data_IF_703845597091
#
_entry.id   IF_703845597091
#
_cell.length_a   1.000
_cell.length_b   1.000
_cell.length_c   1.000
_cell.angle_alpha   90.00
_cell.angle_beta   90.00
_cell.angle_gamma   90.00
#
_symmetry.space_group_name_H-M   'P 1'
#
loop_
_entity.id
_entity.type
_entity.pdbx_description
1 polymer ?
#
# COMPACT_ATOMS: atom_id res chain seq x y z
N UNK A 1 -31.42 -63.60 -40.07
CA UNK A 1 -30.43 -62.94 -41.02
C UNK A 1 -30.52 -61.60 -40.26
N UNK A 2 -29.59 -61.39 -39.39
CA UNK A 2 -29.48 -60.13 -38.76
C UNK A 2 -28.13 -59.94 -38.00
N UNK A 3 -27.60 -59.12 -38.44
CA UNK A 3 -26.16 -58.39 -38.18
C UNK A 3 -26.55 -57.57 -36.96
N UNK A 4 -25.98 -58.08 -35.94
CA UNK A 4 -25.67 -57.45 -34.75
C UNK A 4 -24.48 -56.96 -34.75
N UNK A 5 -24.60 -55.06 -34.56
CA UNK A 5 -23.41 -54.51 -34.31
C UNK A 5 -22.98 -54.41 -32.67
N UNK A 6 -21.94 -54.60 -32.55
CA UNK A 6 -20.80 -55.00 -31.53
C UNK A 6 -20.38 -53.38 -31.47
N UNK A 7 -21.48 -52.57 -30.48
CA UNK A 7 -20.78 -51.32 -29.99
C UNK A 7 -20.23 -51.59 -28.61
N UNK A 8 -19.07 -51.45 -28.72
CA UNK A 8 -17.83 -51.69 -27.89
C UNK A 8 -17.66 -50.04 -27.00
N UNK A 9 -18.51 -50.12 -25.75
CA UNK A 9 -18.58 -49.04 -24.74
C UNK A 9 -17.03 -48.64 -24.80
N UNK A 10 -16.10 -47.67 -25.03
CA UNK A 10 -14.75 -47.45 -24.44
C UNK A 10 -15.59 -46.36 -23.47
N UNK A 11 -15.58 -46.71 -22.40
CA UNK A 11 -15.89 -45.88 -21.32
C UNK A 11 -14.01 -45.35 -20.76
N UNK A 12 -14.20 -44.21 -21.16
CA UNK A 12 -13.20 -43.18 -20.55
C UNK A 12 -13.28 -42.58 -19.62
N UNK A 13 -12.72 -43.55 -18.53
CA UNK A 13 -12.53 -42.99 -17.24
C UNK A 13 -12.29 -41.80 -16.96
N UNK A 14 -12.66 -40.50 -17.48
CA UNK A 14 -12.33 -39.56 -16.64
C UNK A 14 -11.96 -39.31 -15.40
N UNK A 15 -10.96 -39.52 -14.43
CA UNK A 15 -10.43 -39.50 -13.62
C UNK A 15 -10.76 -37.98 -13.47
N UNK A 16 -12.11 -37.25 -12.79
CA UNK A 16 -12.03 -36.51 -12.29
C UNK A 16 -11.75 -36.14 -11.17
N UNK A 17 -10.28 -35.78 -11.06
CA UNK A 17 -10.26 -35.31 -9.76
C UNK A 17 -11.15 -34.61 -8.88
N UNK A 18 -11.47 -35.13 -8.37
CA UNK A 18 -12.86 -34.07 -7.51
C UNK A 18 -11.47 -33.11 -6.28
N UNK A 19 -11.37 -32.10 -7.07
CA UNK A 19 -11.16 -31.00 -5.88
C UNK A 19 -11.91 -30.85 -5.06
N UNK A 20 -11.52 -31.64 -3.86
CA UNK A 20 -11.71 -31.43 -2.47
C UNK A 20 -12.04 -30.00 -2.40
N UNK A 21 -13.38 -29.23 -2.33
CA UNK A 21 -13.39 -27.87 -1.84
C UNK A 21 -13.48 -27.77 -0.14
N UNK A 22 -12.26 -28.31 0.42
CA UNK A 22 -12.36 -27.97 1.95
C UNK A 22 -13.47 -26.83 2.11
N UNK A 23 -14.61 -27.43 2.40
CA UNK A 23 -15.74 -26.28 2.77
C UNK A 23 -15.46 -26.03 4.52
N UNK A 24 -14.63 -24.68 4.12
CA UNK A 24 -14.63 -24.35 5.44
C UNK A 24 -15.71 -23.50 6.16
N UNK A 25 -15.63 -23.82 7.29
CA UNK A 25 -17.03 -22.84 8.65
C UNK A 25 -17.01 -21.64 7.96
N UNK A 26 -17.30 -20.76 8.33
CA UNK A 26 -17.88 -19.39 7.89
C UNK A 26 -17.45 -18.85 9.42
N UNK A 27 -17.77 -19.21 10.43
CA UNK A 27 -17.42 -18.44 11.67
C UNK A 27 -16.29 -18.48 11.74
N UNK A 28 -15.36 -19.88 11.96
CA UNK A 28 -13.31 -19.55 12.17
C UNK A 28 -13.11 -18.67 11.36
N UNK A 29 -13.49 -18.98 9.91
CA UNK A 29 -12.62 -18.18 8.68
C UNK A 29 -13.16 -16.37 8.98
N UNK A 30 -14.21 -16.24 9.90
CA UNK A 30 -14.75 -14.41 9.76
C UNK A 30 -13.83 -14.34 11.17
N UNK A 31 -13.46 -15.17 11.82
CA UNK A 31 -12.88 -14.78 13.37
C UNK A 31 -11.46 -14.43 13.27
N UNK A 32 -11.04 -15.46 12.33
CA UNK A 32 -9.48 -15.41 11.82
C UNK A 32 -9.62 -13.96 10.80
N UNK A 33 -10.15 -13.70 10.30
CA UNK A 33 -10.45 -12.57 9.39
C UNK A 33 -10.03 -10.98 9.89
N UNK A 34 -10.82 -10.98 11.55
CA UNK A 34 -10.90 -10.40 12.59
C UNK A 34 -9.85 -10.22 13.03
N UNK A 35 -9.23 -10.84 13.41
CA UNK A 35 -7.87 -11.06 14.26
C UNK A 35 -6.92 -11.13 13.34
N UNK A 36 -6.55 -11.06 11.86
CA UNK A 36 -5.89 -10.98 11.18
C UNK A 36 -5.64 -9.04 10.78
N UNK A 37 -7.38 -8.61 10.91
CA UNK A 37 -7.61 -6.90 10.74
C UNK A 37 -7.13 -6.51 12.01
N UNK A 38 -6.85 -6.97 12.94
CA UNK A 38 -6.46 -6.55 14.61
C UNK A 38 -5.40 -6.33 14.78
N UNK A 39 -3.99 -7.38 14.04
CA UNK A 39 -2.99 -7.47 13.53
C UNK A 39 -2.53 -6.29 12.61
N UNK A 40 -3.13 -5.92 11.74
CA UNK A 40 -2.54 -5.08 11.06
C UNK A 40 -2.95 -3.58 11.24
N UNK A 41 -3.89 -3.45 12.43
CA UNK A 41 -4.03 -2.18 12.97
C UNK A 41 -2.78 -2.23 14.19
N UNK A 42 -2.72 -2.92 14.87
CA UNK A 42 -1.62 -2.91 16.00
C UNK A 42 0.19 -2.33 15.04
N UNK A 43 0.30 -3.16 13.69
CA UNK A 43 1.46 -2.90 13.10
C UNK A 43 1.46 -1.46 12.90
N UNK A 44 0.78 -0.42 12.48
CA UNK A 44 0.39 0.72 12.30
C UNK A 44 0.36 1.57 13.69
N UNK A 45 0.10 1.32 15.01
CA UNK A 45 -0.10 1.71 16.02
C UNK A 45 1.48 2.57 16.51
N UNK A 46 2.56 1.78 16.13
CA UNK A 46 3.92 2.34 16.23
C UNK A 46 4.07 3.74 15.83
N UNK A 47 3.17 4.24 14.43
CA UNK A 47 3.34 5.02 14.20
C UNK A 47 3.00 6.43 14.58
N UNK A 48 1.52 5.89 14.86
CA UNK A 48 0.94 6.75 15.48
C UNK A 48 1.69 7.67 16.79
N UNK A 49 2.47 6.21 17.90
CA UNK A 49 2.87 6.45 19.23
C UNK A 49 4.41 7.75 19.03
N UNK A 50 4.93 7.25 17.95
CA UNK A 50 5.94 8.49 17.26
C UNK A 50 5.58 9.78 17.15
N UNK A 51 4.55 9.89 16.33
CA UNK A 51 4.08 10.83 15.75
C UNK A 51 3.69 11.94 16.93
N UNK A 52 2.75 10.96 18.03
CA UNK A 52 1.75 12.05 19.15
C UNK A 52 2.46 12.60 20.02
N UNK A 53 4.00 11.56 20.27
CA UNK A 53 5.30 11.94 21.35
C UNK A 53 6.21 12.46 20.73
N UNK A 54 6.37 13.14 19.63
CA UNK A 54 7.57 13.50 18.89
C UNK A 54 8.32 14.77 19.63
N UNK A 55 7.40 15.27 20.47
CA UNK A 55 8.02 17.08 21.24
C UNK A 55 9.24 15.94 22.44
N UNK A 56 8.47 15.27 23.01
CA UNK A 56 8.89 14.33 24.36
C UNK A 56 10.12 13.34 23.95
N UNK A 57 9.68 12.42 22.98
CA UNK A 57 11.35 11.94 22.40
C UNK A 57 12.41 13.05 21.80
N UNK A 58 12.02 13.95 21.33
CA UNK A 58 13.44 14.86 20.95
C UNK A 58 13.88 15.28 22.48
N UNK A 59 13.06 15.81 23.21
CA UNK A 59 13.56 16.03 24.56
C UNK A 59 14.46 15.29 25.40
N UNK A 60 13.74 13.80 25.31
CA UNK A 60 14.44 12.76 25.90
C UNK A 60 15.87 12.43 26.03
N UNK A 61 15.53 12.42 24.28
CA UNK A 61 16.76 11.65 23.79
C UNK A 61 17.76 12.98 23.08
N UNK A 62 17.60 14.14 23.40
CA UNK A 62 18.41 14.92 22.46
C UNK A 62 18.57 15.00 21.17
N UNK A 63 17.46 14.81 20.57
CA UNK A 63 17.39 14.84 19.07
C UNK A 63 16.66 16.02 18.11
N UNK A 64 17.77 16.25 17.22
CA UNK A 64 17.45 17.53 15.90
C UNK A 64 16.28 16.96 15.22
N UNK A 65 15.41 17.43 14.53
CA UNK A 65 14.29 17.47 13.46
C UNK A 65 14.41 16.12 12.50
N UNK A 66 15.52 16.65 12.14
CA UNK A 66 16.47 15.09 11.15
C UNK A 66 16.80 14.63 11.77
N UNK A 67 17.45 14.40 13.01
CA UNK A 67 17.82 13.10 13.65
C UNK A 67 16.01 12.11 13.89
N UNK A 68 15.58 13.13 14.51
CA UNK A 68 13.89 12.09 14.94
C UNK A 68 13.20 11.96 13.58
N UNK A 69 13.39 12.61 12.17
CA UNK A 69 13.33 12.34 10.94
C UNK A 69 13.72 10.52 10.88
N UNK A 70 14.85 10.78 10.70
CA UNK A 70 15.35 9.37 10.59
C UNK A 70 14.79 7.65 11.42
N UNK A 71 14.03 7.64 12.37
CA UNK A 71 13.23 6.87 12.93
C UNK A 71 11.51 6.54 11.64
N UNK A 72 11.58 7.52 11.34
CA UNK A 72 10.53 7.45 9.63
C UNK A 72 10.99 6.57 8.90
N UNK A 73 12.29 6.88 8.55
CA UNK A 73 13.39 6.95 7.67
C UNK A 73 13.75 5.54 7.73
N UNK A 74 14.06 4.93 8.48
CA UNK A 74 14.45 3.67 8.98
C UNK A 74 13.54 3.23 9.19
N UNK A 75 12.29 3.08 9.25
CA UNK A 75 11.17 1.91 9.35
C UNK A 75 10.74 1.78 8.06
N UNK A 76 11.27 2.82 7.09
CA UNK A 76 10.42 3.23 5.56
C UNK A 76 11.12 2.43 4.53
N UNK A 77 12.44 2.18 4.91
CA UNK A 77 13.79 0.98 4.47
C UNK A 77 13.84 0.36 4.53
N UNK A 78 13.54 -0.36 6.16
CA UNK A 78 12.99 -1.42 6.69
C UNK A 78 11.66 -2.11 5.88
N UNK A 79 10.78 -1.59 5.92
CA UNK A 79 9.32 -2.26 5.24
C UNK A 79 9.85 -2.26 3.64
N UNK A 80 11.04 -1.82 2.67
CA UNK A 80 11.02 -2.06 1.71
C UNK A 80 11.93 -3.11 1.53
N UNK A 81 12.61 -3.08 2.52
CA UNK A 81 13.57 -4.58 2.80
C UNK A 81 13.15 -5.78 3.16
N UNK A 82 12.10 -5.42 3.43
CA UNK A 82 10.83 -6.26 4.27
C UNK A 82 9.78 -6.63 3.42
N UNK A 83 9.85 -6.32 2.35
CA UNK A 83 9.41 -6.67 1.46
C UNK A 83 10.14 -7.28 0.45
N UNK A 84 10.86 -6.93 -0.55
CA UNK A 84 11.71 -7.93 -0.79
C UNK A 84 11.57 -9.20 -0.48
N UNK A 85 11.91 -9.05 1.24
CA UNK A 85 12.56 -10.82 1.78
C UNK A 85 11.57 -11.44 1.72
N UNK A 86 10.23 -11.03 2.25
CA UNK A 86 9.43 -11.82 2.29
C UNK A 86 8.30 -12.48 0.81
N UNK A 87 8.47 -11.59 -0.08
CA UNK A 87 8.28 -11.92 -2.18
C UNK A 87 9.68 -13.09 -1.73
N UNK A 88 10.40 -13.35 -1.55
CA UNK A 88 11.43 -14.43 -2.01
C UNK A 88 11.42 -15.84 -1.13
N UNK A 89 10.31 -15.34 0.27
CA UNK A 89 10.58 -16.58 1.34
C UNK A 89 9.00 -17.03 1.26
N UNK A 90 7.94 -16.37 1.17
CA UNK A 90 6.70 -16.82 0.68
C UNK A 90 6.54 -18.04 0.32
N UNK A 91 7.05 -18.54 -0.86
CA UNK A 91 6.87 -19.91 -1.27
C UNK A 91 7.45 -20.77 -0.65
N UNK A 92 8.45 -20.62 0.23
CA UNK A 92 9.48 -21.86 0.64
C UNK A 92 9.14 -22.21 1.91
N UNK A 93 8.45 -21.43 2.50
CA UNK A 93 7.47 -21.71 4.18
C UNK A 93 6.30 -21.57 4.15
N UNK A 94 6.03 -23.07 5.28
CA UNK A 94 4.85 -23.04 5.17
C UNK A 94 4.30 -21.23 6.42
N UNK A 95 2.93 -20.80 5.73
CA UNK A 95 2.64 -19.56 5.73
C UNK A 95 2.00 -19.13 7.33
N UNK A 96 1.34 -20.20 7.86
CA UNK A 96 0.97 -19.79 9.58
C UNK A 96 2.42 -19.60 10.05
N UNK A 97 3.45 -20.65 10.13
CA UNK A 97 4.82 -20.49 11.21
C UNK A 97 5.40 -18.99 10.43
N UNK A 98 5.41 -18.56 9.05
CA UNK A 98 5.97 -17.22 8.51
C UNK A 98 5.50 -16.45 9.36
N UNK A 99 3.74 -16.14 9.30
CA UNK A 99 3.52 -15.59 10.13
C UNK A 99 3.65 -14.88 11.31
N UNK A 100 3.39 -16.04 12.19
CA UNK A 100 3.64 -16.32 13.70
C UNK A 100 5.10 -15.34 13.95
N UNK A 101 6.12 -16.03 12.75
CA UNK A 101 7.68 -15.45 12.93
C UNK A 101 7.81 -13.83 12.90
N UNK A 102 6.80 -13.30 11.85
CA UNK A 102 6.95 -12.00 11.94
C UNK A 102 5.95 -11.13 12.55
N UNK A 103 4.94 -11.29 13.28
CA UNK A 103 4.31 -10.96 14.39
C UNK A 103 4.86 -11.17 15.34
N UNK A 104 5.57 -12.18 15.95
CA UNK A 104 6.18 -12.58 17.19
C UNK A 104 7.14 -11.46 17.85
N UNK A 105 8.44 -11.89 16.40
CA UNK A 105 9.43 -11.10 16.46
C UNK A 105 9.28 -9.21 16.25
N UNK A 106 8.20 -9.04 15.49
CA UNK A 106 7.59 -7.60 15.44
C UNK A 106 7.07 -6.95 16.88
N UNK A 107 6.60 -7.96 18.11
CA UNK A 107 6.43 -7.52 19.21
C UNK A 107 7.30 -7.53 20.04
N UNK A 108 8.69 -8.38 20.46
CA UNK A 108 9.93 -8.48 20.33
C UNK A 108 10.84 -6.95 20.23
N UNK A 109 10.85 -6.92 18.95
CA UNK A 109 11.43 -5.65 18.77
C UNK A 109 10.68 -3.94 19.31
N UNK A 110 9.37 -4.73 19.39
CA UNK A 110 8.78 -3.30 19.81
C UNK A 110 8.92 -3.03 21.15
N UNK A 111 8.91 -4.17 22.26
CA UNK A 111 9.35 -3.99 23.40
C UNK A 111 10.61 -3.55 23.76
N UNK A 112 11.49 -3.98 22.78
CA UNK A 112 12.98 -3.85 22.59
C UNK A 112 13.15 -2.09 22.67
N UNK A 113 12.06 -1.56 22.52
CA UNK A 113 12.19 -0.14 22.14
C UNK A 113 12.11 0.57 23.84
N UNK A 114 11.50 -0.07 24.25
CA UNK A 114 11.55 0.28 25.85
C UNK A 114 12.41 0.53 26.45
N UNK A 115 13.92 -0.89 26.58
CA UNK A 115 14.70 -0.69 27.23
C UNK A 115 15.85 0.03 26.30
N UNK A 116 16.04 0.62 25.62
CA UNK A 116 16.71 1.86 25.30
C UNK A 116 16.59 2.76 25.54
N UNK A 117 17.36 3.91 25.48
CA UNK A 117 17.60 5.69 25.90
C UNK A 117 18.89 6.06 24.63
N UNK A 118 19.31 5.08 23.77
CA UNK A 118 20.27 5.83 22.96
C UNK A 118 19.64 5.94 21.87
N UNK A 119 19.54 7.19 21.06
CA UNK A 119 18.55 7.11 19.74
C UNK A 119 19.21 6.29 18.35
N UNK A 120 20.17 6.29 18.64
CA UNK A 120 21.17 5.36 16.97
C UNK A 120 20.16 3.48 17.49
N UNK A 121 20.24 3.47 18.82
CA UNK A 121 20.05 1.57 18.28
C UNK A 121 18.24 2.00 18.56
N UNK A 122 17.43 2.99 18.95
CA UNK A 122 16.51 3.11 18.44
C UNK A 122 15.88 2.99 17.00
N UNK A 123 16.73 3.92 16.62
CA UNK A 123 16.53 4.04 15.07
C UNK A 123 17.03 2.81 14.05
N UNK A 124 17.97 1.76 14.66
CA UNK A 124 17.69 0.90 14.10
C UNK A 124 16.92 -0.62 14.51
N UNK A 125 16.82 -0.54 15.84
CA UNK A 125 15.57 -1.23 16.12
C UNK A 125 14.30 -1.06 14.92
N UNK A 126 13.94 0.58 14.90
CA UNK A 126 12.91 1.02 14.02
C UNK A 126 13.58 0.43 12.75
N UNK A 127 14.18 0.44 12.33
CA UNK A 127 14.62 -0.35 11.05
C UNK A 127 14.19 -1.96 10.68
N UNK A 128 14.68 -3.37 12.16
CA UNK A 128 14.01 -3.98 12.36
C UNK A 128 12.47 -3.97 11.96
N UNK A 129 11.74 -3.50 12.90
CA UNK A 129 10.36 -3.44 13.17
C UNK A 129 9.65 -2.94 11.70
N UNK A 130 10.30 -2.20 10.64
CA UNK A 130 10.24 -1.79 9.43
C UNK A 130 9.72 -3.23 8.55
N UNK A 131 10.90 -4.06 8.47
CA UNK A 131 11.44 -5.01 8.18
C UNK A 131 10.03 -6.38 8.35
N UNK A 132 9.81 -6.61 9.81
CA UNK A 132 8.88 -7.32 10.02
C UNK A 132 7.38 -6.71 9.98
N UNK A 133 7.35 -5.66 9.61
CA UNK A 133 5.74 -5.01 9.33
C UNK A 133 5.49 -6.18 7.70
N UNK A 134 6.17 -5.98 6.68
CA UNK A 134 5.72 -6.37 5.77
C UNK A 134 5.33 -7.63 5.19
N UNK A 135 5.46 -9.04 6.14
CA UNK A 135 5.35 -10.06 6.17
C UNK A 135 3.39 -10.07 6.49
N UNK A 136 3.08 -9.80 7.93
CA UNK A 136 1.75 -9.71 7.80
C UNK A 136 0.85 -8.69 6.84
N UNK A 137 1.77 -7.43 6.02
CA UNK A 137 0.88 -6.51 5.47
C UNK A 137 0.67 -7.17 3.89
N UNK A 138 1.60 -7.90 3.71
CA UNK A 138 1.47 -8.58 2.18
C UNK A 138 0.77 -10.15 2.17
N UNK A 139 0.57 -10.89 3.25
CA UNK A 139 0.06 -11.99 3.46
C UNK A 139 -1.09 -11.87 3.89
N UNK A 140 -2.04 -10.67 4.08
CA UNK A 140 -3.40 -10.45 4.74
C UNK A 140 -3.89 -10.33 3.32
N UNK A 141 -3.56 -9.43 2.21
CA UNK A 141 -4.69 -9.21 0.65
C UNK A 141 -4.48 -10.58 0.06
N UNK A 142 -3.35 -11.49 0.45
CA UNK A 142 -3.32 -12.59 -0.35
C UNK A 142 -4.23 -14.11 0.39
N UNK A 143 -4.43 -13.54 1.64
CA UNK A 143 -5.27 -14.99 2.54
C UNK A 143 -7.26 -13.91 2.32
N UNK A 144 -7.46 -12.72 1.51
CA UNK A 144 -8.53 -12.29 1.72
C UNK A 144 -8.91 -12.93 0.19
N UNK A 145 -7.88 -12.89 -1.08
CA UNK A 145 -8.49 -13.25 -2.16
C UNK A 145 -8.56 -14.65 -1.87
N UNK A 146 -8.22 -15.91 -1.05
CA UNK A 146 -8.34 -17.19 -0.89
C UNK A 146 -9.63 -17.50 -0.27
N UNK A 147 -9.21 -16.95 1.03
CA UNK A 147 -10.41 -17.20 1.73
C UNK A 147 -11.70 -16.41 2.19
N UNK A 148 -11.70 -15.23 1.27
CA UNK A 148 -13.37 -14.77 1.22
C UNK A 148 -14.03 -14.54 0.82
N UNK A 149 -15.35 -14.98 0.94
CA UNK A 149 -16.46 -15.50 0.24
C UNK A 149 -16.62 -14.22 -1.11
N UNK A 150 -16.99 -14.62 -2.11
CA UNK A 150 -16.88 -13.53 -3.22
C UNK A 150 -17.35 -12.44 -3.08
N UNK A 151 -18.83 -12.50 -2.54
CA UNK A 151 -19.65 -11.76 -1.98
C UNK A 151 -18.95 -10.29 -1.52
N UNK A 152 -17.96 -10.77 -0.14
CA UNK A 152 -17.50 -9.98 0.42
C UNK A 152 -16.28 -9.20 0.62
N UNK A 153 -15.35 -10.42 -1.08
CA UNK A 153 -13.90 -9.82 -0.74
C UNK A 153 -13.33 -8.88 -1.01
N UNK A 154 -14.42 -7.71 -2.03
CA UNK A 154 -13.88 -6.51 -2.09
C UNK A 154 -14.39 -5.50 -0.65
N UNK A 155 -15.51 -5.94 -0.33
CA UNK A 155 -15.61 -4.82 1.29
C UNK A 155 -13.97 -5.43 2.43
N UNK A 156 -14.07 -6.53 1.88
CA UNK A 156 -12.82 -7.20 2.94
C UNK A 156 -11.28 -6.33 2.53
N UNK A 157 -10.89 -6.10 1.32
CA UNK A 157 -9.92 -5.63 0.96
C UNK A 157 -10.17 -4.21 0.87
N UNK A 158 -11.34 -3.64 1.51
CA UNK A 158 -11.50 -1.82 1.78
C UNK A 158 -11.05 -2.28 3.01
N UNK A 159 -11.81 -2.72 4.09
CA UNK A 159 -11.53 -2.88 5.26
C UNK A 159 -10.01 -3.14 5.97
N UNK A 160 -9.58 -3.44 5.15
CA UNK A 160 -8.24 -3.86 5.18
C UNK A 160 -6.80 -2.46 4.86
N UNK A 161 -7.50 -1.92 4.03
CA UNK A 161 -7.03 -0.37 3.68
C UNK A 161 -7.16 0.60 4.77
N UNK A 162 -8.60 0.88 5.39
CA UNK A 162 -9.08 1.54 5.89
C UNK A 162 -8.14 1.10 7.66
N UNK A 163 -7.95 0.00 8.39
CA UNK A 163 -7.57 -0.17 9.56
C UNK A 163 -6.42 0.79 9.37
N UNK A 164 -5.74 0.54 8.57
CA UNK A 164 -4.36 0.95 8.68
C UNK A 164 -4.08 2.60 9.60
N UNK A 165 -4.82 3.49 8.99
CA UNK A 165 -5.50 5.04 9.74
C UNK A 165 -5.69 4.85 10.80
N UNK A 166 -6.63 3.87 11.15
CA UNK A 166 -7.01 3.40 12.76
C UNK A 166 -5.71 3.24 13.53
N UNK A 167 -5.08 2.41 12.51
CA UNK A 167 -4.04 1.99 13.52
C UNK A 167 -3.06 2.81 14.34
N UNK A 168 -2.61 3.67 13.57
CA UNK A 168 -2.14 5.03 13.74
C UNK A 168 -3.07 6.36 14.79
N UNK A 169 -4.31 6.37 14.35
CA UNK A 169 -5.39 6.80 15.49
C UNK A 169 -5.05 5.93 16.87
N UNK A 170 -4.52 5.04 16.87
CA UNK A 170 -4.82 3.96 18.11
C UNK A 170 -3.77 4.36 18.78
N UNK A 171 -2.61 4.57 18.30
CA UNK A 171 -1.02 5.07 18.72
C UNK A 171 -1.35 6.43 19.36
N UNK A 172 -1.96 7.22 18.55
CA UNK A 172 -2.26 8.72 19.47
C UNK A 172 -3.28 8.88 21.02
N UNK A 173 -4.53 7.56 20.72
CA UNK A 173 -5.07 7.29 21.95
C UNK A 173 -4.01 7.25 23.06
N UNK A 174 -3.10 5.79 22.57
CA UNK A 174 -2.37 5.75 23.82
C UNK A 174 -1.51 7.12 24.50
N UNK A 175 -1.03 7.68 23.62
CA UNK A 175 -0.30 9.29 24.21
C UNK A 175 -1.75 9.74 24.78
N UNK A 176 -2.75 9.98 24.14
CA UNK A 176 -3.63 10.83 25.42
C UNK A 176 -3.61 10.04 26.93
N UNK A 177 -3.84 8.90 26.91
CA UNK A 177 -4.29 7.73 27.97
C UNK A 177 -2.85 7.69 28.64
N UNK A 178 -1.70 7.58 27.99
CA UNK A 178 -0.68 6.89 29.27
C UNK A 178 -0.22 8.27 29.54
N UNK A 179 -0.19 9.89 28.79
CA UNK A 179 0.87 10.52 28.68
C UNK A 179 1.69 10.96 28.44
N UNK A 180 2.16 12.31 27.61
CA UNK A 180 3.39 11.95 27.08
C UNK A 180 4.73 11.58 27.31
N UNK A 181 5.04 11.64 28.82
CA UNK A 181 6.44 11.05 29.07
C UNK A 181 6.38 9.74 29.33
N UNK A 182 4.98 8.87 29.06
CA UNK A 182 5.09 7.20 29.12
C UNK A 182 4.93 6.59 27.92
N UNK A 183 5.54 7.41 26.67
CA UNK A 183 4.88 7.04 25.19
C UNK A 183 5.89 5.63 25.05
N UNK A 184 6.53 5.16 26.14
CA UNK A 184 7.06 3.82 25.67
C UNK A 184 5.88 2.67 26.41
N UNK A 185 5.22 2.69 27.01
CA UNK A 185 4.55 1.89 27.42
C UNK A 185 3.45 1.43 26.33
N UNK A 186 3.43 2.51 25.42
CA UNK A 186 2.43 2.06 24.33
C UNK A 186 3.10 1.46 22.81
N UNK A 187 4.14 1.26 23.49
CA UNK A 187 5.03 0.14 22.50
C UNK A 187 4.78 -1.25 23.10
N UNK A 188 5.38 -0.96 24.44
CA UNK A 188 4.72 -2.22 25.35
C UNK A 188 3.86 -3.04 25.19
N UNK A 189 2.26 -2.16 25.33
CA UNK A 189 1.23 -2.43 24.88
C UNK A 189 0.83 -2.76 24.05
N UNK A 190 1.22 -2.52 22.85
CA UNK A 190 1.39 -3.10 21.67
C UNK A 190 2.34 -4.25 20.75
N UNK A 191 3.09 -4.54 21.57
CA UNK A 191 4.21 -5.81 21.95
C UNK A 191 3.92 -6.80 21.89
N UNK A 192 3.22 -6.65 23.63
CA UNK A 192 2.44 -7.34 24.63
C UNK A 192 0.66 -8.04 23.81
N UNK A 193 -0.03 -7.17 23.32
CA UNK A 193 -0.88 -7.43 21.92
C UNK A 193 -0.31 -8.39 20.94
N UNK A 194 0.96 -8.27 20.28
CA UNK A 194 1.34 -8.75 19.31
C UNK A 194 1.68 -10.61 19.95
N UNK A 195 2.35 -10.57 20.75
CA UNK A 195 2.67 -11.70 21.63
C UNK A 195 1.37 -12.52 21.66
N UNK A 196 0.40 -11.94 22.25
CA UNK A 196 -0.91 -12.78 22.91
C UNK A 196 -1.94 -13.04 21.96
N UNK A 197 -1.44 -12.65 20.19
CA UNK A 197 -2.47 -12.72 19.14
C UNK A 197 -1.22 -13.62 18.26
N UNK A 198 -0.14 -13.84 18.64
CA UNK A 198 0.71 -15.02 18.16
C UNK A 198 0.37 -16.35 18.74
N UNK A 199 0.32 -16.21 19.96
CA UNK A 199 -0.55 -17.34 20.72
C UNK A 199 -1.42 -17.71 20.70
N UNK A 200 -2.71 -17.00 19.81
CA UNK A 200 -3.99 -17.39 19.88
C UNK A 200 -4.14 -17.89 18.54
N UNK A 201 -3.13 -17.59 17.20
CA UNK A 201 -2.79 -18.21 16.13
C UNK A 201 -2.18 -19.48 15.96
N UNK A 202 -1.28 -19.64 16.99
CA UNK A 202 -0.89 -20.86 17.29
C UNK A 202 -2.18 -22.20 17.53
N UNK A 203 -2.74 -21.72 18.06
CA UNK A 203 -3.78 -22.50 18.33
C UNK A 203 -5.06 -22.30 17.42
N UNK A 204 -5.01 -21.94 16.39
CA UNK A 204 -5.62 -22.40 15.11
C UNK A 204 -5.10 -23.22 13.90
N UNK A 205 -5.78 -24.26 13.32
CA UNK A 205 -6.00 -24.74 12.41
C UNK A 205 -5.14 -24.38 11.64
N UNK A 206 -3.48 -24.83 11.03
CA UNK A 206 -3.29 -24.92 9.95
C UNK A 206 -3.66 -24.64 8.45
N UNK A 207 -4.91 -25.29 8.21
CA UNK A 207 -5.62 -25.49 6.72
C UNK A 207 -6.19 -24.11 6.68
N UNK A 208 -6.55 -23.08 7.34
CA UNK A 208 -6.98 -21.64 7.15
C UNK A 208 -5.89 -20.72 6.94
N UNK A 209 -4.45 -21.21 7.13
CA UNK A 209 -3.09 -20.52 6.29
C UNK A 209 -2.71 -20.65 5.44
N UNK A 210 -2.72 -21.75 5.25
CA UNK A 210 -1.78 -22.57 3.86
C UNK A 210 -2.64 -22.03 2.60
N UNK A 211 -2.83 -21.01 2.07
CA UNK A 211 -2.98 -20.45 0.80
C UNK A 211 -2.23 -21.24 -0.32
N UNK A 212 -2.92 -22.23 -1.08
CA UNK A 212 -2.01 -22.32 -2.46
C UNK A 212 -2.03 -21.55 -3.51
N UNK A 213 -0.50 -20.92 -3.32
CA UNK A 213 -0.19 -19.97 -3.99
C UNK A 213 0.21 -20.59 -5.56
N UNK A 214 0.07 -22.39 -5.77
CA UNK A 214 0.22 -23.14 -6.64
C UNK A 214 -1.01 -22.47 -7.35
N UNK A 215 -2.07 -23.02 -6.85
CA UNK A 215 -3.60 -22.79 -7.64
C UNK A 215 -4.07 -22.04 -7.86
N UNK A 216 -3.23 -20.30 -8.03
CA UNK A 216 -3.35 -19.43 -8.36
C UNK A 216 -2.45 -18.79 -9.55
N UNK A 217 -1.40 -19.76 -9.63
CA UNK A 217 -0.92 -19.72 -10.87
C UNK A 217 -1.13 -20.22 -11.98
N UNK A 218 -1.69 -21.37 -11.40
CA UNK A 218 -2.66 -22.94 -12.64
C UNK A 218 -3.54 -21.78 -13.05
N UNK A 219 -4.44 -21.58 -12.20
CA UNK A 219 -5.98 -20.40 -12.55
C UNK A 219 -5.37 -19.26 -13.27
N UNK A 220 -4.39 -18.40 -12.88
CA UNK A 220 -3.62 -17.30 -13.78
C UNK A 220 -2.99 -17.67 -15.32
N UNK A 221 -2.37 -19.33 -15.26
CA UNK A 221 -1.56 -19.99 -16.62
C UNK A 221 -2.91 -20.28 -17.06
N UNK A 222 -4.00 -20.65 -16.91
CA UNK A 222 -5.44 -21.58 -17.64
C UNK A 222 -6.05 -20.28 -18.03
N UNK A 223 -6.05 -19.44 -17.22
CA UNK A 223 -6.94 -18.11 -18.01
C UNK A 223 -6.16 -17.36 -18.52
N UNK A 224 -5.03 -17.36 -18.64
CA UNK A 224 -3.52 -16.88 -19.80
C UNK A 224 -3.87 -17.91 -20.84
N UNK A 225 -4.43 -18.56 -20.75
CA UNK A 225 -4.08 -19.56 -21.96
C UNK A 225 -5.45 -19.59 -22.86
N UNK A 226 -6.50 -19.25 -22.16
CA UNK A 226 -7.83 -19.46 -22.35
C UNK A 226 -8.01 -17.82 -23.32
N UNK A 227 -7.69 -16.67 -22.54
CA UNK A 227 -7.24 -15.58 -23.32
C UNK A 227 -6.46 -15.38 -24.18
N UNK A 228 -5.54 -16.13 -24.39
CA UNK A 228 -4.08 -16.46 -25.59
C UNK A 228 -4.90 -17.30 -26.62
N UNK A 229 -5.58 -18.37 -26.34
CA UNK A 229 -6.38 -19.18 -27.13
C UNK A 229 -7.12 -18.22 -28.38
N UNK A 230 -7.97 -17.17 -27.60
CA UNK A 230 -8.80 -15.93 -28.78
C UNK A 230 -7.98 -14.87 -29.49
N UNK A 231 -6.81 -15.18 -29.07
CA UNK A 231 -5.68 -14.52 -30.16
C UNK A 231 -5.00 -14.93 -30.95
N UNK A 232 -4.68 -14.45 -32.09
CA UNK A 232 -3.87 -15.58 -33.68
C UNK A 232 -2.38 -15.44 -33.03
N UNK A 233 -1.97 -16.56 -32.93
CA UNK A 233 -1.00 -17.51 -32.69
C UNK A 233 0.15 -17.03 -32.98
N UNK A 234 0.93 -15.57 -32.70
CA UNK A 234 2.20 -14.89 -32.52
C UNK A 234 2.47 -15.34 -31.16
N UNK A 235 3.70 -16.28 -31.98
CA UNK A 235 4.98 -16.87 -31.10
C UNK A 235 4.72 -17.36 -29.75
N UNK A 236 5.17 -18.38 -29.85
CA UNK A 236 5.49 -19.13 -28.32
C UNK A 236 6.57 -18.49 -27.62
N UNK A 237 6.15 -17.83 -26.24
CA UNK A 237 6.83 -16.32 -25.69
C UNK A 237 8.05 -17.61 -24.99
N UNK A 238 8.96 -17.45 -25.35
CA UNK A 238 10.03 -18.26 -24.04
C UNK A 238 9.87 -17.56 -23.07
N UNK A 239 9.85 -18.64 -21.99
CA UNK A 239 9.80 -18.02 -20.50
C UNK A 239 10.80 -17.57 -19.78
N UNK A 240 10.40 -16.19 -19.96
CA UNK A 240 11.00 -15.08 -19.83
C UNK A 240 11.78 -15.08 -18.12
N UNK A 241 13.20 -15.32 -17.76
CA UNK A 241 13.18 -15.30 -16.31
C UNK A 241 12.54 -14.38 -15.28
N UNK A 242 12.43 -14.20 -14.30
CA UNK A 242 11.99 -13.26 -13.47
C UNK A 242 12.49 -11.79 -13.48
N UNK A 243 14.28 -11.94 -13.64
CA UNK A 243 15.10 -10.99 -14.01
C UNK A 243 14.55 -10.17 -15.06
N UNK A 244 14.47 -11.00 -16.31
CA UNK A 244 14.19 -10.00 -17.73
C UNK A 244 13.08 -9.24 -17.96
N UNK A 245 11.51 -10.06 -16.93
CA UNK A 245 10.41 -9.48 -16.66
C UNK A 245 10.90 -8.04 -15.91
N UNK A 246 11.52 -8.18 -14.82
CA UNK A 246 11.67 -6.76 -14.21
C UNK A 246 12.30 -5.64 -14.77
N UNK A 247 13.30 -6.33 -15.16
CA UNK A 247 14.16 -5.26 -16.49
C UNK A 247 13.12 -4.66 -17.40
N UNK A 248 12.41 -5.41 -17.75
CA UNK A 248 11.36 -4.96 -18.74
C UNK A 248 10.49 -3.60 -18.11
N UNK A 249 9.97 -4.53 -17.04
CA UNK A 249 9.51 -3.18 -15.92
C UNK A 249 10.30 -2.01 -15.92
N UNK A 250 11.45 -2.24 -15.53
CA UNK A 250 12.39 -1.09 -15.15
C UNK A 250 12.61 -0.41 -16.37
N UNK A 251 12.77 -0.70 -17.81
CA UNK A 251 13.16 0.05 -18.79
C UNK A 251 11.78 0.74 -18.90
N UNK A 252 10.58 0.54 -19.18
CA UNK A 252 9.23 1.31 -19.60
C UNK A 252 8.83 2.35 -19.11
N UNK A 253 9.39 3.36 -19.89
CA UNK A 253 9.32 4.88 -19.79
C UNK A 253 8.03 5.32 -19.00
N UNK A 254 6.63 4.68 -19.75
CA UNK A 254 5.56 4.97 -19.21
C UNK A 254 5.20 4.39 -17.51
N UNK A 255 5.55 2.98 -16.94
CA UNK A 255 5.78 2.54 -16.44
C UNK A 255 6.72 3.23 -15.42
N UNK A 256 8.04 3.82 -15.62
CA UNK A 256 8.41 5.27 -14.44
C UNK A 256 7.83 6.05 -14.05
N UNK A 257 7.11 6.55 -15.34
CA UNK A 257 6.35 7.93 -14.53
C UNK A 257 5.45 7.80 -13.95
N UNK A 258 4.74 6.81 -13.93
CA UNK A 258 3.45 6.28 -13.43
C UNK A 258 3.97 5.88 -11.77
N UNK A 259 5.07 4.98 -11.69
CA UNK A 259 5.42 4.50 -10.73
C UNK A 259 6.62 5.84 -9.60
N UNK A 260 7.24 6.82 -10.03
CA UNK A 260 7.65 8.13 -9.51
C UNK A 260 6.26 8.93 -9.18
N UNK A 261 5.27 9.38 -10.07
CA UNK A 261 4.23 9.70 -9.75
C UNK A 261 3.56 9.28 -8.30
N UNK A 262 3.22 7.78 -8.65
CA UNK A 262 2.83 7.62 -6.86
C UNK A 262 3.74 7.43 -6.01
N UNK A 263 4.86 7.11 -5.88
CA UNK A 263 5.58 7.74 -4.79
C UNK A 263 6.06 8.80 -4.33
N UNK A 264 5.53 9.60 -5.35
CA UNK A 264 5.97 11.37 -4.98
C UNK A 264 4.71 11.52 -3.78
N UNK A 265 3.89 11.12 -4.65
CA UNK A 265 1.93 11.62 -4.08
C UNK A 265 2.46 11.10 -2.61
N UNK A 266 3.06 9.84 -2.60
CA UNK A 266 2.52 9.11 -0.95
C UNK A 266 4.01 9.17 -0.41
N UNK A 267 5.19 10.08 -1.13
CA UNK A 267 5.90 10.21 -0.15
C UNK A 267 5.58 11.66 0.77
N UNK A 268 4.97 12.71 -0.12
CA UNK A 268 4.06 13.57 0.87
C UNK A 268 3.23 13.22 1.78
N UNK A 269 2.50 12.81 1.46
CA UNK A 269 1.51 11.90 2.35
C UNK A 269 1.81 11.30 3.88
N UNK A 270 3.24 10.96 3.21
CA UNK A 270 3.81 10.07 4.29
C UNK A 270 4.57 11.38 5.19
N UNK A 271 5.12 12.06 4.63
CA UNK A 271 5.49 13.07 5.75
C UNK A 271 4.70 13.91 6.57
N UNK A 272 3.51 14.17 5.99
CA UNK A 272 2.81 14.91 6.54
C UNK A 272 1.96 14.01 7.37
N UNK A 273 1.54 13.05 7.66
CA UNK A 273 1.34 11.90 8.59
C UNK A 273 2.40 11.85 9.67
N UNK A 274 3.76 12.12 9.54
CA UNK A 274 4.82 12.06 10.43
C UNK A 274 4.62 12.97 11.52
N UNK A 275 4.71 14.55 10.57
CA UNK A 275 5.38 15.61 11.60
C UNK A 275 3.69 16.28 11.50
N UNK A 276 2.79 16.00 11.55
CA UNK A 276 1.00 16.86 11.46
C UNK A 276 1.22 17.59 13.01
N UNK A 277 1.36 16.43 14.09
CA UNK A 277 1.34 16.74 15.11
C UNK A 277 2.19 17.66 15.97
N UNK A 278 3.56 17.71 14.96
CA UNK A 278 4.82 18.54 15.69
C UNK A 278 4.22 19.92 14.87
N UNK A 279 3.59 19.78 13.70
CA UNK A 279 3.11 20.84 13.12
C UNK A 279 1.83 22.05 13.79
N UNK A 280 1.55 21.37 14.54
CA UNK A 280 0.06 21.72 15.21
C UNK A 280 0.80 22.27 16.61
N UNK A 281 1.69 21.86 17.34
CA UNK A 281 2.45 22.37 18.18
C UNK A 281 3.53 23.47 18.06
N UNK A 282 4.32 23.35 16.84
CA UNK A 282 5.44 24.35 16.81
C UNK A 282 4.83 25.82 15.47
N UNK A 283 3.54 25.29 15.00
CA UNK A 283 3.46 26.06 14.19
C UNK A 283 2.16 27.33 14.13
N UNK A 284 1.25 25.91 14.93
CA UNK A 284 -0.58 26.30 15.39
C UNK A 284 -0.40 27.33 16.61
N UNK A 285 0.81 26.65 17.48
CA UNK A 285 0.87 27.12 18.93
C UNK A 285 -0.01 25.68 20.04
N UNK A 286 -0.55 24.87 19.44
CA UNK A 286 -1.86 23.78 19.99
C UNK A 286 -1.02 22.96 21.02
N UNK A 287 -1.05 23.41 22.82
CA UNK A 287 -0.53 22.30 23.35
C UNK A 287 -1.00 21.06 24.11
N UNK A 288 -2.59 21.47 24.43
CA UNK A 288 -3.30 20.11 24.43
C UNK A 288 -3.16 19.03 23.43
N UNK A 289 -2.86 17.84 24.31
CA UNK A 289 -2.66 16.67 23.32
C UNK A 289 -3.79 16.29 23.30
N UNK A 290 -5.21 16.53 23.58
CA UNK A 290 -6.39 15.73 23.34
C UNK A 290 -6.77 16.71 22.18
N UNK A 291 -6.50 17.62 22.20
CA UNK A 291 -6.85 18.90 21.07
C UNK A 291 -6.39 18.20 19.59
N UNK A 292 -4.86 18.21 19.87
CA UNK A 292 -4.22 17.52 18.81
C UNK A 292 -4.66 16.30 18.38
N UNK A 293 -4.97 14.97 19.34
CA UNK A 293 -5.72 14.02 19.20
C UNK A 293 -6.86 13.69 18.42
N UNK A 294 -7.49 14.85 18.60
CA UNK A 294 -9.06 14.87 17.89
C UNK A 294 -8.86 15.82 16.53
N UNK A 295 -8.04 16.27 16.32
CA UNK A 295 -7.89 17.40 15.22
C UNK A 295 -7.37 16.26 14.13
N UNK A 296 -6.50 15.18 14.49
CA UNK A 296 -5.25 14.61 13.71
C UNK A 296 -6.32 13.25 13.60
N UNK A 297 -7.30 12.71 14.32
CA UNK A 297 -8.09 11.29 13.98
C UNK A 297 -9.23 11.91 13.01
N UNK A 298 -9.63 13.22 13.52
CA UNK A 298 -10.74 13.65 12.51
C UNK A 298 -10.19 13.69 10.74
N UNK A 299 -9.38 14.17 10.82
CA UNK A 299 -8.98 14.44 9.45
C UNK A 299 -8.58 13.20 8.89
N UNK A 300 -7.68 12.39 9.64
CA UNK A 300 -7.09 11.03 9.10
C UNK A 300 -8.45 9.73 8.67
N UNK A 301 -9.27 10.18 9.77
CA UNK A 301 -10.21 8.98 9.22
C UNK A 301 -11.25 9.54 8.37
N UNK A 302 -11.49 10.41 8.23
CA UNK A 302 -12.98 11.16 7.18
C UNK A 302 -12.36 11.44 6.10
N UNK A 303 -11.10 11.99 6.10
CA UNK A 303 -10.03 12.24 4.69
C UNK A 303 -10.28 11.31 3.94
N UNK A 304 -9.34 10.13 4.46
CA UNK A 304 -9.46 9.01 3.23
C UNK A 304 -10.43 7.89 2.86
N UNK A 305 -11.31 8.42 4.14
CA UNK A 305 -12.80 7.39 4.08
C UNK A 305 -13.63 8.06 2.95
N UNK A 306 -13.74 9.12 2.35
CA UNK A 306 -14.36 9.98 1.78
C UNK A 306 -13.79 10.29 0.37
N UNK A 307 -12.76 9.98 0.00
CA UNK A 307 -11.34 9.82 -0.76
C UNK A 307 -11.31 9.11 -1.09
N UNK A 308 -11.70 7.75 -0.70
CA UNK A 308 -11.53 6.26 -1.30
C UNK A 308 -13.14 6.31 -1.91
N UNK A 309 -14.28 6.81 -1.40
CA UNK A 309 -15.34 6.79 -2.51
C UNK A 309 -15.68 7.82 -3.29
N UNK A 310 -14.70 8.77 -3.11
CA UNK A 310 -14.32 9.81 -4.48
C UNK A 310 -13.73 9.29 -5.37
N UNK A 311 -12.51 8.69 -4.89
CA UNK A 311 -11.84 7.90 -6.34
C UNK A 311 -12.55 7.02 -6.79
N UNK A 312 -13.45 5.85 -6.38
CA UNK A 312 -14.18 4.43 -6.49
C UNK A 312 -15.34 5.47 -7.44
N UNK A 313 -15.90 6.69 -7.25
CA UNK A 313 -17.08 7.02 -8.12
C UNK A 313 -16.46 7.83 -9.22
N UNK A 314 -14.94 7.79 -9.48
CA UNK A 314 -14.15 8.85 -10.70
C UNK A 314 -14.61 7.51 -11.34
N UNK A 315 -13.79 6.06 -11.16
CA UNK A 315 -13.70 5.23 -11.84
C UNK A 315 -14.92 4.88 -12.39
N UNK A 316 -16.27 4.36 -11.06
CA UNK A 316 -17.27 4.59 -12.23
C UNK A 316 -17.92 5.06 -13.00
N UNK A 317 -18.05 6.65 -13.08
CA UNK A 317 -18.31 7.15 -14.07
C UNK A 317 -17.81 7.36 -15.52
N UNK A 318 -16.38 7.20 -14.98
CA UNK A 318 -15.44 7.63 -15.98
C UNK A 318 -15.15 6.37 -16.93
N UNK A 319 -15.37 5.27 -16.77
CA UNK A 319 -15.12 4.04 -17.40
C UNK A 319 -14.14 3.41 -17.09
N UNK A 320 -13.74 3.59 -15.38
CA UNK A 320 -11.94 2.86 -15.23
C UNK A 320 -11.03 3.60 -15.64
N UNK A 321 -9.37 3.28 -14.75
CA UNK A 321 -8.30 3.27 -14.96
C UNK A 321 -8.04 3.30 -16.42
N UNK A 322 -8.55 2.27 -16.99
CA UNK A 322 -8.22 2.27 -18.71
C UNK A 322 -8.68 3.07 -19.37
N UNK A 323 -9.13 4.21 -19.36
CA UNK A 323 -10.05 4.98 -20.25
C UNK A 323 -8.80 5.73 -20.27
N UNK A 324 -9.02 6.98 -21.64
CA UNK A 324 -7.56 7.25 -22.03
C UNK A 324 -8.07 9.01 -21.21
N UNK A 325 -9.08 9.47 -21.06
CA UNK A 325 -9.39 10.69 -20.12
C UNK A 325 -9.21 10.24 -18.51
N UNK A 326 -8.88 9.21 -17.60
CA UNK A 326 -8.79 9.24 -16.37
C UNK A 326 -7.67 9.58 -15.59
N UNK A 327 -6.54 10.04 -16.71
CA UNK A 327 -5.56 10.76 -16.32
C UNK A 327 -5.97 12.38 -16.33
N UNK A 328 -6.18 12.76 -17.12
CA UNK A 328 -6.77 14.38 -17.25
C UNK A 328 -7.61 14.41 -15.61
N UNK A 329 -8.45 13.41 -15.34
CA UNK A 329 -9.34 13.66 -14.35
C UNK A 329 -8.34 13.56 -12.90
N UNK A 330 -7.55 12.74 -13.47
CA UNK A 330 -6.74 12.31 -11.67
C UNK A 330 -5.91 13.50 -11.55
N UNK A 331 -5.38 14.51 -12.55
CA UNK A 331 -4.89 15.89 -12.61
C UNK A 331 -5.79 16.72 -12.06
N UNK A 332 -7.13 16.95 -12.30
CA UNK A 332 -7.71 17.73 -11.66
C UNK A 332 -8.19 17.44 -9.90
N UNK A 333 -7.91 16.35 -9.55
CA UNK A 333 -8.05 15.81 -8.07
C UNK A 333 -6.79 16.42 -7.80
N UNK A 334 -5.41 16.13 -8.09
CA UNK A 334 -4.36 16.18 -7.55
C UNK A 334 -4.07 17.56 -7.51
N UNK A 335 -4.69 18.64 -8.74
CA UNK A 335 -4.55 20.30 -8.30
C UNK A 335 -5.64 20.67 -6.99
N UNK A 336 -6.50 20.03 -7.13
CA UNK A 336 -7.44 20.19 -5.74
C UNK A 336 -6.90 19.95 -4.40
N UNK A 337 -5.74 19.05 -4.44
CA UNK A 337 -5.07 17.80 -3.66
C UNK A 337 -3.95 19.42 -2.77
N UNK A 338 -3.28 19.86 -4.14
CA UNK A 338 -2.10 20.72 -3.68
C UNK A 338 -2.46 22.24 -3.32
N UNK A 339 -4.18 22.32 -3.92
CA UNK A 339 -4.70 23.75 -3.03
C UNK A 339 -4.83 23.54 -1.77
N UNK A 340 -5.51 22.62 -1.47
CA UNK A 340 -5.49 22.77 -0.13
C UNK A 340 -4.52 22.04 0.86
N UNK A 341 -3.45 21.61 0.14
CA UNK A 341 -2.50 20.81 1.00
C UNK A 341 -1.65 22.57 1.29
N UNK A 342 -1.24 23.45 0.21
CA UNK A 342 -0.96 24.39 0.94
C UNK A 342 -1.21 25.27 1.55
N UNK A 343 -2.94 25.68 1.01
CA UNK A 343 -4.00 26.25 1.72
C UNK A 343 -3.83 26.24 3.12
N UNK A 344 -3.45 24.90 3.62
CA UNK A 344 -3.64 24.29 5.26
C UNK A 344 -2.41 25.08 5.48
N UNK A 345 -1.53 24.84 5.04
CA UNK A 345 0.03 25.98 5.50
C UNK A 345 -0.50 27.42 5.89
N UNK A 346 -1.30 28.45 5.24
CA UNK A 346 -1.22 30.07 5.86
C UNK A 346 -2.14 29.52 6.80
N UNK A 347 -3.01 28.20 7.04
CA UNK A 347 -3.91 28.88 7.91
C UNK A 347 -3.35 28.72 9.50
N UNK A 348 -3.93 30.15 10.31
CA UNK A 348 -3.75 30.14 11.61
C UNK A 348 -4.39 29.67 12.80
N UNK A 349 -5.37 29.20 12.09
CA UNK A 349 -7.05 29.14 12.91
C UNK A 349 -6.56 27.26 13.14
N UNK A 350 -6.66 26.18 14.02
CA UNK A 350 -6.49 25.00 14.11
C UNK A 350 -7.63 24.30 13.39
N UNK A 351 -8.92 24.46 13.31
CA UNK A 351 -10.37 24.69 12.71
C UNK A 351 -10.35 24.45 10.90
N UNK A 352 -9.64 25.39 10.66
CA UNK A 352 -9.30 25.73 9.54
C UNK A 352 -8.51 25.05 8.58
N UNK A 353 -7.56 24.94 9.77
CA UNK A 353 -6.44 24.04 9.42
C UNK A 353 -6.42 22.73 9.17
N UNK A 354 -7.78 21.78 10.33
CA UNK A 354 -8.21 20.69 10.21
C UNK A 354 -8.83 20.69 8.78
N UNK A 355 -9.61 21.81 8.46
CA UNK A 355 -10.75 21.37 7.34
C UNK A 355 -9.86 21.31 5.97
N UNK A 356 -8.70 22.41 6.11
CA UNK A 356 -7.95 21.70 4.72
C UNK A 356 -7.19 21.12 4.65
N UNK A 357 -6.57 20.37 6.20
CA UNK A 357 -5.86 19.05 5.77
C UNK A 357 -6.83 17.47 5.79
N UNK A 358 -8.26 17.72 6.05
CA UNK A 358 -9.15 17.03 5.57
C UNK A 358 -9.68 16.54 4.45
N UNK A 359 -9.68 18.18 3.46
CA UNK A 359 -9.83 17.79 2.22
C UNK A 359 -8.81 17.59 1.22
N UNK A 360 -7.65 17.69 1.84
CA UNK A 360 -5.96 17.24 1.23
C UNK A 360 -5.98 16.02 1.22
N UNK A 361 -6.40 15.25 2.48
CA UNK A 361 -6.22 13.70 2.37
C UNK A 361 -7.38 12.94 1.99
N UNK A 362 -8.76 13.64 1.58
CA UNK A 362 -9.76 13.14 0.83
C UNK A 362 -8.86 13.78 -0.92
N UNK A 363 -8.80 14.13 -1.21
CA UNK A 363 -8.37 14.22 -2.64
C UNK A 363 -6.83 13.56 -2.64
N UNK A 364 -6.10 13.64 -1.90
CA UNK A 364 -5.13 12.50 -2.06
C UNK A 364 -5.30 11.20 -1.89
N UNK A 365 -6.25 10.87 -1.01
CA UNK A 365 -6.46 9.29 -1.04
C UNK A 365 -7.13 9.26 -2.26
N UNK A 366 -8.13 9.85 -3.25
CA UNK A 366 -8.75 9.43 -4.64
C UNK A 366 -7.82 9.69 -5.41
N UNK A 367 -6.71 10.12 -5.83
CA UNK A 367 -5.60 10.39 -6.30
C UNK A 367 -5.00 8.75 -6.38
N UNK A 368 -4.27 8.64 -4.99
CA UNK A 368 -3.63 7.51 -4.95
C UNK A 368 -3.99 6.18 -5.77
N UNK A 369 -5.51 6.26 -5.21
CA UNK A 369 -6.12 4.75 -5.73
C UNK A 369 -6.30 4.51 -7.43
N UNK A 370 -6.36 5.72 -8.00
CA UNK A 370 -5.82 5.74 -9.61
C UNK A 370 -4.76 5.81 -9.72
N UNK A 371 -3.59 6.51 -9.37
CA UNK A 371 -2.30 5.56 -9.92
C UNK A 371 -1.66 4.41 -9.57
N UNK A 372 -2.36 3.28 -8.47
CA UNK A 372 -2.68 2.36 -8.37
C UNK A 372 -2.95 1.42 -9.78
N UNK A 373 -4.07 2.32 -10.05
CA UNK A 373 -4.22 1.58 -11.82
C UNK A 373 -3.58 1.88 -12.68
N UNK A 374 -3.12 2.93 -12.75
CA UNK A 374 -2.17 3.39 -14.10
C UNK A 374 -0.84 2.66 -14.07
N UNK A 375 -0.58 2.25 -13.02
CA UNK A 375 0.45 1.28 -12.61
C UNK A 375 0.39 0.04 -13.45
N UNK A 376 -1.14 -0.50 -13.17
CA UNK A 376 -1.43 -1.68 -13.51
C UNK A 376 -1.47 -1.87 -15.28
N UNK A 377 -2.04 -0.34 -15.83
CA UNK A 377 -2.27 -0.18 -17.24
C UNK A 377 -0.61 0.04 -17.84
N UNK A 378 -0.22 0.49 -17.15
CA UNK A 378 1.41 0.75 -17.60
C UNK A 378 2.12 -0.48 -18.15
N UNK A 379 2.27 -1.84 -17.85
CA UNK A 379 2.35 -2.94 -18.01
C UNK A 379 1.73 -3.97 -18.84
N UNK A 380 2.54 -5.30 -19.46
CA UNK A 380 1.45 -5.93 -20.16
C UNK A 380 0.99 -6.75 -19.30
N UNK A 381 -0.55 -7.47 -19.21
CA UNK A 381 -1.24 -8.75 -18.37
C UNK A 381 0.00 -9.42 -17.30
N UNK A 382 0.70 -9.79 -17.99
CA UNK A 382 1.89 -11.35 -17.26
C UNK A 382 2.77 -9.99 -15.91
N UNK A 383 2.83 -8.26 -16.38
CA UNK A 383 3.97 -8.50 -15.55
C UNK A 383 3.21 -7.58 -14.47
N UNK A 384 2.21 -7.29 -13.84
CA UNK A 384 1.27 -6.66 -13.31
C UNK A 384 1.47 -6.77 -11.74
N UNK A 385 1.69 -8.25 -11.46
CA UNK A 385 2.64 -8.46 -10.12
C UNK A 385 3.87 -7.88 -9.83
N UNK A 386 4.61 -7.99 -10.77
CA UNK A 386 6.11 -7.80 -10.51
C UNK A 386 6.31 -6.09 -10.53
N UNK A 387 5.33 -5.47 -11.27
CA UNK A 387 5.34 -3.98 -11.99
C UNK A 387 4.89 -3.55 -9.91
N UNK A 388 3.78 -3.98 -9.78
CA UNK A 388 3.30 -3.80 -8.04
C UNK A 388 4.66 -3.62 -7.00
N UNK A 389 5.46 -4.79 -7.25
CA UNK A 389 6.36 -4.99 -6.40
C UNK A 389 7.47 -3.70 -6.22
N UNK A 390 7.87 -3.72 -7.95
CA UNK A 390 9.18 -2.92 -8.15
C UNK A 390 8.43 -1.62 -7.54
N UNK A 391 6.96 -1.22 -8.02
CA UNK A 391 6.78 0.02 -7.74
C UNK A 391 6.65 0.31 -5.80
N UNK A 392 6.38 -0.81 -5.41
CA UNK A 392 6.53 -0.22 -3.68
C UNK A 392 7.83 -0.48 -3.28
N UNK A 393 8.54 -1.46 -3.75
CA UNK A 393 10.56 -1.39 -3.14
C UNK A 393 10.69 0.24 -3.51
N UNK A 394 10.20 0.77 -4.75
CA UNK A 394 10.90 1.78 -4.88
C UNK A 394 10.00 3.10 -3.79
N UNK A 395 8.99 3.01 -3.88
CA UNK A 395 8.23 3.83 -2.96
C UNK A 395 8.70 4.07 -1.47
N UNK A 396 9.17 2.70 -1.14
CA UNK A 396 9.72 2.49 0.40
C UNK A 396 11.08 2.78 0.54
N UNK A 397 11.99 2.71 -0.51
CA UNK A 397 13.36 2.89 -0.46
C UNK A 397 13.92 4.71 -0.65
N UNK A 398 12.74 5.08 -1.72
CA UNK A 398 13.33 6.34 -2.42
C UNK A 398 12.43 7.42 -2.05
N UNK A 399 11.44 7.38 -1.88
CA UNK A 399 10.42 8.48 -1.88
C UNK A 399 9.48 8.19 -0.15
N UNK A 400 8.83 7.38 0.00
CA UNK A 400 7.57 7.17 1.38
C UNK A 400 8.72 7.31 2.51
N UNK A 401 10.02 6.59 2.32
CA UNK A 401 10.99 6.14 3.23
C UNK A 401 11.69 7.31 3.63
N UNK A 402 11.93 8.47 2.57
CA UNK A 402 12.89 9.00 3.44
C UNK A 402 12.15 10.79 3.68
N UNK A 403 10.97 10.73 2.93
CA UNK A 403 10.56 11.86 3.25
C UNK A 403 10.19 12.53 4.56
N UNK A 404 10.34 11.20 6.00
CA UNK A 404 10.36 11.66 7.12
C UNK A 404 11.93 12.51 7.47
N UNK A 405 12.70 12.11 6.87
CA UNK A 405 14.28 12.76 7.19
C UNK A 405 14.40 14.13 6.26
N UNK A 406 13.94 14.29 4.80
CA UNK A 406 13.95 15.13 4.03
C UNK A 406 12.75 15.93 5.13
N UNK A 407 11.70 16.15 5.40
CA UNK A 407 10.90 17.40 6.42
C UNK A 407 11.81 17.84 7.21
N UNK A 408 12.41 16.84 8.03
CA UNK A 408 12.97 16.99 9.53
C UNK A 408 14.25 18.19 9.24
N UNK A 409 15.41 17.64 7.84
CA UNK A 409 16.58 18.62 7.41
C UNK A 409 15.68 20.16 6.97
N UNK A 410 15.00 20.36 6.44
CA UNK A 410 14.18 21.68 6.53
C UNK A 410 13.44 22.02 7.16
N UNK A 411 13.34 21.33 8.37
CA UNK A 411 12.30 22.29 9.06
C UNK A 411 13.57 22.37 10.30
N UNK A 412 14.78 22.39 10.68
CA UNK A 412 16.02 22.04 11.20
C UNK A 412 16.54 23.46 10.65
N UNK A 413 16.45 23.47 9.17
CA UNK A 413 17.24 24.96 8.33
C UNK A 413 16.40 26.31 8.56
N UNK A 414 14.66 26.46 8.74
CA UNK A 414 13.93 27.12 8.41
C UNK A 414 13.80 27.49 9.99
N UNK A 415 13.42 26.61 10.97
CA UNK A 415 13.20 26.44 12.66
C UNK A 415 13.88 28.19 13.17
N UNK A 416 15.24 27.89 12.96
CA UNK A 416 16.17 28.86 14.29
C UNK A 416 16.09 30.23 13.64
N UNK A 417 15.75 30.19 12.06
CA UNK A 417 15.03 31.17 11.53
C UNK A 417 13.39 32.37 12.12
N UNK A 418 12.50 31.77 12.75
CA UNK A 418 11.53 31.46 12.95
C UNK A 418 10.49 31.61 12.01
N UNK A 419 10.57 30.73 11.62
CA UNK A 419 9.73 30.09 10.16
C UNK A 419 9.73 28.49 10.18
N UNK A 420 8.46 28.28 11.45
CA UNK A 420 7.99 27.30 11.78
C UNK A 420 7.13 26.26 10.66
N UNK A 421 6.71 27.21 9.68
CA UNK A 421 5.95 27.06 8.49
C UNK A 421 6.60 26.45 7.58
N UNK A 422 7.67 26.72 7.49
CA UNK A 422 8.37 26.67 6.17
C UNK A 422 8.40 24.98 5.29
N UNK A 423 9.08 24.02 6.36
CA UNK A 423 8.82 23.29 5.78
C UNK A 423 7.88 22.36 5.51
N UNK A 424 6.57 22.38 6.01
CA UNK A 424 5.46 22.02 5.43
C UNK A 424 5.05 22.46 4.33
N UNK A 425 5.27 23.80 4.09
CA UNK A 425 4.96 24.62 2.80
C UNK A 425 5.98 23.96 1.92
N UNK A 426 7.08 24.03 1.89
CA UNK A 426 7.57 23.17 0.82
C UNK A 426 7.67 21.59 0.52
N UNK A 427 7.32 21.28 1.46
CA UNK A 427 6.56 19.27 1.44
C UNK A 427 5.21 19.77 0.70
N UNK A 428 4.54 20.32 1.17
CA UNK A 428 2.67 20.68 0.46
C UNK A 428 3.29 21.39 -1.45
N UNK A 429 4.10 22.23 -1.20
CA UNK A 429 4.42 22.60 -3.18
C UNK A 429 5.02 21.58 -3.33
N UNK A 430 5.91 20.83 -3.27
CA UNK A 430 6.19 19.98 -3.73
C UNK A 430 5.37 18.97 -4.45
N UNK A 431 3.73 19.20 -3.75
CA UNK A 431 3.09 18.03 -4.79
C UNK A 431 2.72 18.69 -6.35
N UNK A 432 3.07 19.77 -6.81
CA UNK A 432 3.48 20.39 -7.75
C UNK A 432 4.06 19.21 -8.91
N UNK A 433 4.99 18.43 -8.48
CA UNK A 433 5.70 17.74 -9.04
C UNK A 433 4.65 16.62 -9.53
N UNK A 434 4.08 15.93 -8.91
CA UNK A 434 2.89 14.90 -9.13
C UNK A 434 2.09 15.51 -10.31
N UNK A 435 1.70 16.71 -10.38
CA UNK A 435 0.69 17.18 -10.98
C UNK A 435 1.58 17.16 -12.66
N UNK A 436 2.49 17.50 -12.71
CA UNK A 436 3.94 17.28 -13.99
C UNK A 436 4.10 15.94 -14.35
N UNK A 437 4.02 15.52 -13.47
CA UNK A 437 4.51 13.92 -13.78
C UNK A 437 3.00 12.77 -14.42
N UNK A 438 1.91 13.74 -14.07
CA UNK A 438 0.45 13.17 -14.07
C UNK A 438 0.14 13.49 -15.54
N UNK A 439 0.28 14.91 -15.73
CA UNK A 439 0.51 15.68 -17.07
C UNK A 439 1.50 14.87 -18.42
N UNK A 440 2.84 14.53 -18.02
CA UNK A 440 3.82 13.52 -18.81
C UNK A 440 3.05 12.17 -18.92
N UNK A 441 2.35 11.77 -18.05
CA UNK A 441 2.06 10.21 -18.10
C UNK A 441 0.53 10.32 -19.20
N UNK A 442 -0.59 11.14 -18.82
CA UNK A 442 -1.49 11.17 -19.79
C UNK A 442 -1.59 11.37 -21.12
N UNK A 443 -0.22 12.15 -21.38
CA UNK A 443 0.38 12.31 -23.09
C UNK A 443 0.81 10.84 -23.48
N UNK A 444 1.81 10.63 -22.45
CA UNK A 444 1.85 8.94 -23.31
C UNK A 444 1.15 8.33 -22.91
N UNK A 445 0.38 7.82 -22.55
CA UNK A 445 -0.71 7.16 -22.53
C UNK A 445 -1.85 7.21 -23.58
N UNK A 446 -2.06 8.38 -23.82
CA UNK A 446 -2.84 8.77 -25.16
C UNK A 446 -1.91 8.61 -26.45
N UNK A 447 -0.69 8.38 -26.10
CA UNK A 447 0.28 7.92 -27.75
C UNK A 447 -0.08 6.71 -28.30
N UNK A 448 0.22 5.79 -26.60
CA UNK A 448 0.62 4.51 -26.42
C UNK A 448 -1.25 4.05 -27.11
N UNK A 449 -2.28 4.08 -26.65
CA UNK A 449 -3.38 4.03 -27.11
C UNK A 449 -4.02 4.80 -28.72
N UNK A 450 -2.91 5.52 -29.28
CA UNK A 450 -3.21 5.89 -30.43
C UNK A 450 -2.46 4.37 -31.55
N UNK A 451 -1.01 4.40 -30.91
CA UNK A 451 -0.29 3.68 -31.48
C UNK A 451 -1.09 1.77 -31.17
N UNK A 452 -1.66 1.61 -30.65
CA UNK A 452 -2.25 -0.14 -30.67
C UNK A 452 -3.44 0.12 -31.72
N UNK A 453 -3.96 1.20 -31.21
CA UNK A 453 -5.73 1.19 -32.61
C UNK A 453 -5.06 1.51 -33.39
N UNK A 454 -3.83 1.63 -34.24
CA UNK A 454 -2.92 1.67 -35.59
C UNK A 454 -2.68 0.29 -35.42
N UNK A 455 -2.29 -0.59 -35.04
CA UNK A 455 -1.90 -2.09 -34.98
C UNK A 455 -2.91 -2.67 -34.93
N UNK A 456 -4.02 -2.25 -34.82
CA UNK A 456 -5.32 -3.08 -34.67
C UNK A 456 -5.80 -3.04 -35.85
N UNK A 457 -5.66 -1.94 -36.27
CA UNK A 457 -6.66 -1.38 -38.26
C UNK A 457 -5.57 -2.31 -39.17
N UNK A 458 -4.28 -1.97 -38.78
CA UNK A 458 -3.62 -2.74 -39.70
C UNK A 458 -3.75 -3.87 -40.24
N UNK A 459 -3.72 -4.51 -38.80
CA UNK A 459 -3.61 -5.75 -38.43
C UNK A 459 -5.38 -6.81 -39.07
N UNK A 460 -6.21 -5.88 -39.06
CA UNK A 460 -7.60 -6.37 -39.71
C UNK A 460 -7.64 -5.87 -41.05
N UNK A 461 -6.82 -4.93 -41.52
CA UNK A 461 -6.89 -4.80 -43.06
C UNK A 461 -6.15 -5.85 -43.88
N UNK A 462 -4.79 -6.60 -43.30
CA UNK A 462 -4.39 -7.62 -43.77
C UNK A 462 -4.79 -9.15 -43.24
N UNK A 463 -5.54 -9.22 -42.14
CA UNK A 463 -6.29 -10.32 -42.36
C UNK A 463 -7.70 -10.27 -43.21
N UNK A 464 -8.31 -9.35 -43.22
CA UNK A 464 -9.45 -9.21 -44.69
C UNK A 464 -8.86 -9.74 -45.92
N UNK A 465 -7.46 -9.13 -46.31
CA UNK A 465 -6.83 -9.23 -47.37
C UNK A 465 -6.18 -10.70 -47.88
N UNK A 466 -6.25 -11.84 -46.74
CA UNK A 466 -6.01 -13.00 -46.70
C UNK A 466 -7.00 -13.85 -46.73
N UNK A 467 -8.13 -13.58 -46.41
CA UNK A 467 -9.26 -14.05 -46.28
C UNK A 467 -10.52 -13.69 -48.02
N UNK A 468 -9.76 -12.53 -48.79
CA UNK A 468 -10.27 -12.45 -50.25
C UNK A 468 -9.58 -13.44 -51.38
N UNK A 469 -7.86 -13.88 -50.77
CA UNK A 469 -7.19 -14.40 -51.59
C UNK A 469 -7.41 -15.73 -51.76
N UNK A 470 -8.00 -16.20 -50.61
CA UNK A 470 -8.66 -17.43 -50.22
C UNK A 470 -10.34 -18.28 -50.94
#
# INVERSE_FOLDING_TARGET
MSTAENKENIKVSTSEEEKVKVSFSPIPRFILYVVLLSVEMALNCGSGILSSSSKQIKLELNLNDKQFGLFGTAFGIGRGTGSFLFTIIINKFNLKWLYMFYIFFKGTFIILFNFSNNGSVLITLRGFIGVLHMGPTIYLPIWIDQYAFKKYKTTQLTMFQVIKPFGKVMGYTFNVLLGEKNWKYGFVITGGYLWAVTLLIFCYPQNYFNASLKANKEEEDENRNTIYESLPKTKKSEEKSYFQEMYECLTSPIFQVANWTRGIIDGFLTAVHYWCADYMRNALGVNDPKLIFLSYTTACITGPVIGGFVGQGVNYFYGSYENPGAPYVCIGLQVFTTIFGIGATFMSNLYTFVGCLTLFLCFVSAVLSLCIGFLIVSVRPGLKSISNAISNITMMFLLSGTSPMIYGAVNDYFKPKGLNRMAMRVIMSANIVGILLLLIFGRMRKNQLREMKKENNENLIKGGKELEEK
#
